data_IF_113923566189
#
_entry.id   IF_113923566189
#
_cell.length_a   1.000
_cell.length_b   1.000
_cell.length_c   1.000
_cell.angle_alpha   90.00
_cell.angle_beta   90.00
_cell.angle_gamma   90.00
#
_symmetry.space_group_name_H-M   'P 1'
#
loop_
_entity.id
_entity.type
_entity.pdbx_description
1 polymer ?
#
# COMPACT_ATOMS: atom_id res chain seq x y z
N UNK A 1 -43.94 75.31 1.70
CA UNK A 1 -42.08 75.68 0.91
C UNK A 1 -41.70 74.63 0.16
N UNK A 2 -42.22 75.39 -0.91
CA UNK A 2 -41.68 74.95 -2.69
C UNK A 2 -41.24 73.53 -2.72
N UNK A 3 -42.19 73.01 -4.19
CA UNK A 3 -42.02 73.14 -5.52
C UNK A 3 -40.97 72.55 -5.78
N UNK A 4 -41.04 71.74 -6.86
CA UNK A 4 -42.57 71.54 -7.92
C UNK A 4 -42.34 70.53 -8.77
N UNK A 5 -43.43 70.67 -10.13
CA UNK A 5 -43.70 70.35 -11.36
C UNK A 5 -43.16 69.55 -12.15
N UNK A 6 -44.76 68.74 -12.53
CA UNK A 6 -45.19 68.30 -13.73
C UNK A 6 -44.34 67.46 -14.84
N UNK A 7 -45.22 66.98 -15.49
CA UNK A 7 -46.68 66.51 -16.19
C UNK A 7 -46.42 65.21 -16.73
N UNK A 8 -47.82 64.51 -16.62
CA UNK A 8 -48.82 63.92 -18.14
C UNK A 8 -48.01 62.98 -18.73
N UNK A 9 -48.32 61.49 -19.12
CA UNK A 9 -49.50 61.55 -20.18
C UNK A 9 -50.47 59.95 -19.53
N UNK A 10 -51.68 60.15 -19.74
CA UNK A 10 -52.46 58.99 -19.60
C UNK A 10 -52.11 58.33 -20.47
N UNK A 11 -52.67 56.57 -20.30
CA UNK A 11 -54.14 56.10 -21.08
C UNK A 11 -54.12 55.14 -20.11
N UNK A 12 -55.46 55.05 -20.20
CA UNK A 12 -56.92 54.13 -19.89
C UNK A 12 -56.52 53.15 -20.65
N UNK A 13 -56.66 51.70 -20.27
CA UNK A 13 -57.85 50.70 -20.48
C UNK A 13 -57.89 49.77 -19.00
N UNK A 14 -59.57 49.16 -19.01
CA UNK A 14 -60.26 48.62 -18.40
C UNK A 14 -59.30 46.70 -18.00
N UNK A 15 -60.11 46.54 -16.64
CA UNK A 15 -60.58 45.73 -15.87
C UNK A 15 -61.04 44.36 -16.89
N UNK A 16 -60.18 43.34 -16.06
CA UNK A 16 -60.80 42.37 -15.37
C UNK A 16 -60.81 40.51 -16.81
N UNK A 17 -60.69 39.31 -16.26
CA UNK A 17 -59.87 38.49 -15.54
C UNK A 17 -59.83 37.15 -16.43
N UNK A 18 -58.05 36.60 -16.46
CA UNK A 18 -58.25 35.46 -16.67
C UNK A 18 -58.05 34.46 -15.54
N UNK A 19 -58.36 33.19 -15.42
CA UNK A 19 -58.22 32.30 -14.94
C UNK A 19 -57.13 31.69 -14.50
N UNK A 20 -56.97 31.24 -13.17
CA UNK A 20 -56.09 30.51 -12.66
C UNK A 20 -55.65 29.39 -13.69
N UNK A 21 -54.64 28.73 -14.59
CA UNK A 21 -54.28 27.47 -14.61
C UNK A 21 -52.89 27.29 -14.06
N UNK A 22 -52.01 27.12 -12.92
CA UNK A 22 -51.34 26.50 -12.38
C UNK A 22 -50.70 25.08 -12.32
N UNK A 23 -50.19 25.23 -14.13
CA UNK A 23 -49.43 23.65 -14.05
C UNK A 23 -48.21 23.41 -13.23
N UNK A 24 -48.51 23.07 -12.29
CA UNK A 24 -47.47 21.93 -11.37
C UNK A 24 -46.85 20.76 -11.96
N UNK A 25 -45.56 21.46 -13.52
CA UNK A 25 -44.51 20.24 -13.78
C UNK A 25 -43.87 19.93 -12.51
N UNK A 26 -44.17 18.51 -11.84
CA UNK A 26 -43.48 18.31 -11.21
C UNK A 26 -42.08 17.12 -12.01
N UNK A 27 -41.16 17.90 -12.76
CA UNK A 27 -40.07 17.17 -13.23
C UNK A 27 -39.70 16.75 -12.36
N UNK A 28 -39.84 15.31 -13.06
CA UNK A 28 -38.98 13.77 -12.71
C UNK A 28 -37.59 14.51 -12.77
N UNK A 29 -36.87 14.17 -11.76
CA UNK A 29 -35.15 13.98 -12.03
C UNK A 29 -35.14 12.82 -12.38
N UNK A 30 -34.70 12.97 -13.58
CA UNK A 30 -34.25 11.79 -14.63
C UNK A 30 -32.72 11.64 -14.31
N UNK A 31 -32.34 11.49 -13.18
CA UNK A 31 -30.81 11.24 -12.56
C UNK A 31 -30.25 11.42 -13.98
N UNK A 32 -29.72 11.69 -15.10
CA UNK A 32 -28.73 11.40 -15.70
C UNK A 32 -27.46 11.20 -14.80
N UNK A 33 -26.89 9.56 -15.18
CA UNK A 33 -25.60 8.90 -14.75
C UNK A 33 -25.21 9.71 -14.84
N UNK A 34 -24.10 10.64 -14.61
CA UNK A 34 -22.91 11.58 -15.12
C UNK A 34 -21.94 10.19 -15.40
N UNK A 35 -22.12 9.72 -16.74
CA UNK A 35 -20.67 9.10 -16.92
C UNK A 35 -19.41 9.51 -16.64
N UNK A 36 -18.74 8.54 -15.58
CA UNK A 36 -17.36 8.85 -14.83
C UNK A 36 -16.74 9.19 -15.70
N UNK A 37 -15.50 10.29 -15.80
CA UNK A 37 -14.24 10.81 -16.76
C UNK A 37 -13.42 9.57 -16.67
N UNK A 38 -13.42 9.29 -17.75
CA UNK A 38 -11.97 8.28 -17.60
C UNK A 38 -10.77 8.68 -18.56
N UNK A 39 -9.86 8.82 -18.09
CA UNK A 39 -8.31 9.23 -18.61
C UNK A 39 -7.97 7.49 -19.07
N UNK A 40 -7.46 7.23 -20.32
CA UNK A 40 -6.51 6.59 -21.06
C UNK A 40 -5.30 6.77 -21.31
N UNK A 41 -4.20 5.92 -20.59
CA UNK A 41 -2.89 5.77 -21.50
C UNK A 41 -2.43 4.45 -22.02
N UNK A 42 -2.40 4.86 -23.14
CA UNK A 42 -1.95 4.10 -23.87
C UNK A 42 -0.73 4.57 -25.08
N UNK A 43 -0.17 3.75 -26.09
CA UNK A 43 0.38 4.42 -26.98
C UNK A 43 0.28 5.91 -27.69
N UNK A 44 -0.96 5.83 -27.67
CA UNK A 44 -1.18 7.61 -28.35
C UNK A 44 -1.09 8.60 -27.28
N UNK A 45 -1.45 8.46 -26.09
CA UNK A 45 -1.53 9.30 -24.96
C UNK A 45 -0.32 8.68 -23.89
N UNK A 46 1.12 8.75 -23.68
CA UNK A 46 1.46 8.04 -22.90
C UNK A 46 2.17 8.98 -21.76
N UNK A 47 1.58 10.21 -21.84
CA UNK A 47 1.91 11.06 -20.84
C UNK A 47 0.68 10.74 -19.32
N UNK A 48 1.47 10.54 -18.33
CA UNK A 48 0.63 10.06 -17.24
C UNK A 48 0.65 11.18 -16.77
N UNK A 49 1.19 12.84 -16.24
CA UNK A 49 1.43 13.82 -15.89
C UNK A 49 0.17 14.61 -16.07
N UNK A 50 -0.28 14.93 -17.39
CA UNK A 50 -1.40 15.50 -18.04
C UNK A 50 -2.93 14.88 -17.78
N UNK A 51 -2.88 14.06 -17.07
CA UNK A 51 -4.04 13.00 -17.41
C UNK A 51 -4.03 13.70 -15.77
N UNK A 52 -3.48 13.63 -14.71
CA UNK A 52 -3.96 13.77 -13.41
C UNK A 52 -4.28 15.40 -12.68
N UNK A 53 -5.58 15.02 -11.93
CA UNK A 53 -6.04 16.58 -11.84
C UNK A 53 -6.31 16.54 -10.18
N UNK A 54 -5.91 17.49 -9.11
CA UNK A 54 -6.14 16.91 -7.77
C UNK A 54 -7.79 17.55 -7.63
N UNK A 55 -8.28 18.01 -7.82
CA UNK A 55 -9.28 18.73 -7.78
C UNK A 55 -10.62 17.79 -7.98
N UNK A 56 -10.54 16.96 -9.65
CA UNK A 56 -11.36 15.99 -9.91
C UNK A 56 -10.37 15.18 -10.28
N UNK A 57 -10.19 13.94 -9.68
CA UNK A 57 -9.26 13.24 -10.36
C UNK A 57 -10.01 12.28 -11.11
N UNK A 58 -9.13 12.27 -12.71
CA UNK A 58 -10.24 10.88 -13.20
C UNK A 58 -9.74 9.36 -12.85
N UNK A 59 -10.41 8.35 -13.14
CA UNK A 59 -10.42 7.08 -13.51
C UNK A 59 -9.21 7.03 -14.59
N UNK A 60 -8.38 6.05 -14.16
CA UNK A 60 -7.10 6.03 -15.10
C UNK A 60 -7.38 4.59 -15.66
N UNK A 61 -7.12 4.41 -17.16
CA UNK A 61 -7.10 2.97 -17.70
C UNK A 61 -5.40 2.75 -18.40
N UNK A 62 -4.86 1.61 -18.01
CA UNK A 62 -3.72 1.73 -18.29
C UNK A 62 -3.36 0.30 -19.53
N UNK A 63 -3.52 0.97 -21.02
CA UNK A 63 -3.73 -0.69 -21.94
C UNK A 63 -2.38 -0.14 -22.83
N UNK A 64 -1.88 0.54 -22.51
CA UNK A 64 -0.48 0.50 -23.28
C UNK A 64 0.76 0.75 -22.09
N UNK A 65 1.88 1.16 -22.45
CA UNK A 65 2.87 1.29 -21.87
C UNK A 65 3.36 2.97 -21.62
N UNK A 66 2.69 2.90 -20.00
CA UNK A 66 2.74 4.58 -19.38
C UNK A 66 3.75 4.16 -18.43
N UNK A 67 4.58 5.57 -18.63
CA UNK A 67 5.53 5.78 -17.77
C UNK A 67 5.41 6.99 -16.67
N UNK A 68 5.69 6.87 -15.24
CA UNK A 68 6.03 7.84 -14.44
C UNK A 68 7.29 8.06 -13.98
N UNK A 69 7.95 9.10 -15.06
CA UNK A 69 9.64 9.46 -14.95
C UNK A 69 9.53 10.76 -13.85
N UNK A 70 8.61 11.69 -13.95
CA UNK A 70 8.94 12.85 -13.72
C UNK A 70 8.52 13.25 -11.63
N UNK A 71 9.52 14.01 -11.23
CA UNK A 71 9.36 14.16 -9.59
C UNK A 71 7.58 15.07 -10.06
N UNK A 72 7.03 14.47 -8.80
CA UNK A 72 5.55 15.18 -8.67
C UNK A 72 4.49 14.31 -7.75
N UNK A 73 3.17 14.60 -8.00
CA UNK A 73 2.22 14.17 -7.56
C UNK A 73 1.41 13.74 -8.42
N UNK A 74 0.88 12.91 -8.49
CA UNK A 74 -0.25 12.08 -9.80
C UNK A 74 -1.48 11.74 -8.71
N UNK A 75 -2.46 12.21 -9.44
CA UNK A 75 -3.80 12.06 -8.65
C UNK A 75 -4.84 11.05 -9.34
N UNK A 76 -5.33 10.36 -9.00
CA UNK A 76 -6.63 9.09 -9.59
C UNK A 76 -7.47 8.58 -8.86
N UNK A 77 -8.57 8.35 -9.38
CA UNK A 77 -9.75 7.59 -8.96
C UNK A 77 -9.21 5.90 -8.78
N UNK A 78 -9.76 5.58 -9.64
CA UNK A 78 -9.53 3.71 -9.44
C UNK A 78 -8.61 3.91 -11.04
N UNK A 79 -7.32 2.93 -10.83
CA UNK A 79 -6.27 2.64 -11.76
C UNK A 79 -6.37 1.16 -12.70
N UNK A 80 -6.97 0.94 -13.05
CA UNK A 80 -6.80 -0.80 -14.01
C UNK A 80 -5.86 -0.37 -15.14
N UNK A 81 -5.22 -1.59 -15.36
CA UNK A 81 -3.77 -1.76 -15.79
C UNK A 81 -4.38 -3.33 -16.51
N UNK A 82 -4.86 -3.15 -17.76
CA UNK A 82 -5.37 -4.34 -18.26
C UNK A 82 -4.96 -4.22 -19.66
N UNK A 83 -5.75 -5.21 -20.73
CA UNK A 83 -5.19 -5.57 -22.35
C UNK A 83 -3.56 -5.43 -22.01
N UNK A 84 -2.69 -5.63 -21.89
CA UNK A 84 -1.58 -5.70 -22.03
C UNK A 84 -0.85 -4.43 -21.36
N UNK A 85 -1.37 -3.39 -20.94
CA UNK A 85 -0.96 -2.26 -19.98
C UNK A 85 -0.43 -2.64 -19.35
N UNK A 86 1.18 -1.36 -19.24
CA UNK A 86 2.20 -1.11 -18.17
C UNK A 86 1.96 -0.14 -17.81
N UNK A 87 1.70 0.28 -16.28
CA UNK A 87 2.70 1.26 -15.85
C UNK A 87 3.38 1.23 -14.76
N UNK A 88 4.65 2.19 -15.61
CA UNK A 88 6.16 1.72 -14.80
C UNK A 88 6.31 2.96 -14.44
N UNK A 89 6.84 2.69 -13.28
CA UNK A 89 7.34 3.89 -12.60
C UNK A 89 9.36 3.82 -12.35
N UNK A 90 9.59 4.99 -12.80
CA UNK A 90 11.14 5.32 -12.47
C UNK A 90 12.05 5.77 -11.34
N UNK A 91 12.98 5.93 -11.19
CA UNK A 91 13.60 6.59 -10.23
C UNK A 91 13.10 7.90 -9.59
N UNK A 92 12.44 8.34 -9.34
CA UNK A 92 12.14 9.90 -8.96
C UNK A 92 11.73 10.11 -7.76
N UNK A 93 11.09 11.37 -7.55
CA UNK A 93 10.61 11.96 -6.03
C UNK A 93 8.71 11.68 -6.91
N UNK A 94 8.34 10.14 -6.40
CA UNK A 94 6.61 10.05 -7.34
C UNK A 94 5.99 10.31 -5.50
N UNK A 95 4.83 10.96 -5.57
CA UNK A 95 3.76 10.38 -4.80
C UNK A 95 2.57 10.13 -5.75
N UNK A 96 2.02 9.13 -5.93
CA UNK A 96 0.84 8.60 -6.60
C UNK A 96 -0.26 8.55 -5.83
N UNK A 97 -1.10 9.26 -6.03
CA UNK A 97 -2.53 9.00 -5.06
C UNK A 97 -4.02 8.06 -5.87
N UNK A 98 -4.05 6.92 -5.52
CA UNK A 98 -5.11 6.19 -6.32
C UNK A 98 -6.36 5.86 -5.12
N UNK A 99 -7.45 6.02 -5.48
CA UNK A 99 -8.78 4.75 -4.68
C UNK A 99 -8.17 3.84 -4.77
N UNK A 100 -7.99 2.95 -5.85
CA UNK A 100 -7.57 1.52 -5.61
C UNK A 100 -6.81 1.42 -7.61
N UNK A 101 -6.01 0.77 -7.18
CA UNK A 101 -5.04 0.00 -8.45
C UNK A 101 -5.52 -1.10 -8.60
N UNK A 102 -5.39 -1.92 -9.61
CA UNK A 102 -6.09 -3.39 -9.98
C UNK A 102 -5.32 -3.31 -11.77
N UNK A 103 -4.12 -4.73 -11.34
CA UNK A 103 -3.42 -5.71 -12.79
C UNK A 103 -3.99 -6.21 -12.76
N UNK A 104 -4.92 -6.65 -14.26
CA UNK A 104 -5.42 -7.72 -14.75
C UNK A 104 -4.53 -8.78 -15.55
N UNK A 105 -5.08 -9.48 -16.81
CA UNK A 105 -4.29 -10.96 -16.80
C UNK A 105 -3.30 -9.90 -18.19
N UNK A 106 -2.37 -10.45 -17.95
CA UNK A 106 -1.32 -10.08 -19.16
C UNK A 106 -0.87 -8.90 -18.91
N UNK A 107 -1.21 -7.99 -17.71
CA UNK A 107 -0.65 -6.47 -17.56
C UNK A 107 0.36 -6.31 -16.26
N UNK A 108 1.04 -5.20 -16.19
CA UNK A 108 2.04 -5.09 -15.20
C UNK A 108 2.10 -4.12 -14.50
N UNK A 109 2.39 -3.85 -13.22
CA UNK A 109 2.79 -2.66 -12.51
C UNK A 109 4.30 -2.94 -11.92
N UNK A 110 5.11 -1.99 -12.41
CA UNK A 110 6.58 -2.05 -12.13
C UNK A 110 6.70 -1.19 -11.83
N UNK A 111 7.52 -1.16 -10.69
CA UNK A 111 8.81 -0.05 -9.65
C UNK A 111 10.17 -0.22 -9.96
N UNK A 112 11.01 0.49 -10.75
CA UNK A 112 12.43 -0.43 -11.06
C UNK A 112 12.94 -1.83 -11.22
N UNK A 113 14.00 -2.27 -11.29
CA UNK A 113 14.19 -3.97 -11.17
C UNK A 113 15.46 -4.20 -10.65
N UNK A 114 15.66 -5.41 -10.64
CA UNK A 114 16.96 -5.71 -9.96
C UNK A 114 18.02 -5.22 -9.57
N UNK A 115 18.52 -4.61 -11.53
CA UNK A 115 19.85 -4.08 -11.55
C UNK A 115 19.97 -2.64 -11.59
N UNK A 116 18.67 -1.62 -11.74
CA UNK A 116 17.84 -0.64 -11.11
C UNK A 116 17.30 -0.79 -10.20
N UNK A 117 17.20 -0.49 -9.18
CA UNK A 117 16.03 -0.42 -7.91
C UNK A 117 15.93 0.90 -7.65
N UNK A 118 14.56 1.53 -7.11
CA UNK A 118 14.06 2.64 -7.19
C UNK A 118 15.03 3.27 -5.63
N UNK A 119 15.64 4.53 -5.45
CA UNK A 119 16.08 5.10 -4.82
C UNK A 119 17.98 5.03 -4.44
N UNK A 120 19.01 5.06 -4.04
CA UNK A 120 18.55 5.35 -2.26
C UNK A 120 17.82 7.03 -1.97
N UNK A 121 18.58 7.90 -3.30
CA UNK A 121 17.45 9.25 -3.19
C UNK A 121 16.77 9.82 -3.31
N UNK A 122 16.45 8.78 -3.97
CA UNK A 122 14.71 9.16 -4.91
C UNK A 122 13.44 8.65 -4.15
N UNK A 123 12.60 8.51 -3.98
CA UNK A 123 11.44 7.66 -3.57
C UNK A 123 9.61 7.53 -4.41
N UNK A 124 9.68 6.62 -4.43
CA UNK A 124 8.03 6.15 -4.69
C UNK A 124 7.22 6.12 -3.34
N UNK A 125 5.82 6.69 -3.04
CA UNK A 125 5.39 6.83 -2.44
C UNK A 125 3.36 6.42 -3.35
N UNK A 126 3.32 5.23 -3.26
CA UNK A 126 1.79 5.08 -3.45
C UNK A 126 0.43 5.34 -2.31
N UNK A 127 0.05 6.25 -2.49
CA UNK A 127 -0.99 6.44 -1.35
C UNK A 127 -2.64 5.86 -1.91
N UNK A 128 -2.94 5.22 -0.93
CA UNK A 128 -3.83 4.39 -1.10
C UNK A 128 -4.98 5.03 -0.13
N UNK A 129 -5.91 6.12 -1.15
CA UNK A 129 -6.98 6.89 -0.26
C UNK A 129 -8.63 6.51 -0.54
N UNK A 130 -9.52 6.63 0.32
CA UNK A 130 -10.90 6.54 0.21
C UNK A 130 -11.54 6.04 1.84
N UNK A 131 -13.14 6.08 1.59
CA UNK A 131 -13.99 5.73 2.76
C UNK A 131 -14.45 4.17 2.59
N UNK A 132 -15.17 3.62 3.17
CA UNK A 132 -15.35 2.62 3.44
C UNK A 132 -16.82 2.86 2.47
N UNK A 133 -17.73 3.56 2.29
CA UNK A 133 -18.46 3.97 1.46
C UNK A 133 -18.19 4.27 0.64
N UNK A 134 -17.48 4.20 -0.27
CA UNK A 134 -16.61 4.27 -1.76
C UNK A 134 -17.34 2.95 -2.10
N UNK A 135 -17.08 2.96 -3.97
CA UNK A 135 -17.59 1.53 -4.96
C UNK A 135 -15.99 0.93 -4.78
N UNK A 136 -16.44 -0.12 -4.87
CA UNK A 136 -15.35 -1.38 -5.09
C UNK A 136 -14.51 -0.95 -6.68
N UNK A 137 -13.49 -1.53 -6.57
CA UNK A 137 -12.84 -1.47 -7.86
C UNK A 137 -12.92 -2.97 -8.98
N UNK A 138 -13.67 -2.46 -10.07
CA UNK A 138 -14.20 -3.73 -10.81
C UNK A 138 -13.08 -3.91 -11.99
N UNK A 139 -12.97 -5.05 -12.81
CA UNK A 139 -12.45 -5.48 -13.18
C UNK A 139 -12.83 -5.04 -14.74
N UNK A 140 -12.24 -5.14 -15.97
CA UNK A 140 -11.88 -4.44 -17.31
C UNK A 140 -11.83 -5.32 -18.28
N UNK A 141 -11.21 -6.16 -17.69
CA UNK A 141 -11.16 -7.35 -19.10
C UNK A 141 -12.04 -8.29 -19.37
N UNK A 142 -12.70 -8.87 -18.65
CA UNK A 142 -13.95 -9.14 -18.17
C UNK A 142 -14.23 -9.87 -16.70
N UNK A 143 -15.65 -10.02 -16.35
CA UNK A 143 -16.43 -10.20 -15.17
C UNK A 143 -15.70 -11.46 -14.30
N UNK A 144 -14.75 -11.99 -14.67
CA UNK A 144 -13.72 -13.04 -14.09
C UNK A 144 -12.45 -12.36 -13.95
N UNK A 145 -12.31 -11.14 -13.82
CA UNK A 145 -10.72 -10.48 -13.86
C UNK A 145 -9.88 -11.11 -15.06
N UNK A 146 -10.22 -12.18 -15.75
CA UNK A 146 -9.21 -12.53 -16.61
C UNK A 146 -9.04 -13.57 -16.59
N UNK A 147 -9.80 -14.94 -15.55
CA UNK A 147 -9.69 -16.10 -15.20
C UNK A 147 -9.86 -17.01 -16.25
N UNK A 148 -11.10 -16.66 -17.19
CA UNK A 148 -11.76 -17.51 -18.03
C UNK A 148 -12.27 -18.87 -17.72
N UNK A 149 -11.84 -19.71 -18.20
CA UNK A 149 -12.16 -20.99 -18.10
C UNK A 149 -12.22 -21.87 -16.54
N UNK A 150 -10.40 -21.01 -16.20
CA UNK A 150 -10.75 -21.82 -15.16
C UNK A 150 -11.40 -21.54 -13.78
N UNK A 151 -12.19 -20.24 -13.98
CA UNK A 151 -13.07 -19.55 -12.71
C UNK A 151 -13.68 -20.78 -12.35
N UNK A 152 -14.77 -21.33 -12.95
CA UNK A 152 -15.66 -22.98 -12.67
C UNK A 152 -15.14 -23.91 -12.22
N UNK A 153 -13.59 -24.70 -12.41
CA UNK A 153 -13.47 -25.54 -12.49
C UNK A 153 -13.49 -26.29 -10.69
N UNK A 154 -12.95 -25.44 -10.05
CA UNK A 154 -13.64 -25.51 -8.21
C UNK A 154 -14.43 -24.67 -7.54
N UNK A 155 -15.34 -24.71 -6.50
CA UNK A 155 -16.02 -23.47 -5.74
C UNK A 155 -14.86 -23.75 -4.21
N UNK A 156 -15.07 -22.30 -3.65
CA UNK A 156 -14.84 -22.05 -2.75
C UNK A 156 -15.95 -22.21 -1.88
N UNK A 157 -17.01 -23.08 -2.21
CA UNK A 157 -17.77 -23.43 -1.05
C UNK A 157 -17.63 -24.50 0.23
N UNK A 158 -16.56 -25.43 -0.21
CA UNK A 158 -16.18 -26.04 0.52
C UNK A 158 -14.51 -25.95 0.95
N UNK A 159 -14.57 -25.63 3.04
CA UNK A 159 -13.44 -25.22 3.45
C UNK A 159 -12.62 -27.03 3.01
N UNK A 160 -11.18 -26.62 2.83
CA UNK A 160 -10.26 -27.78 2.72
C UNK A 160 -11.14 -28.91 2.14
N UNK A 161 -11.44 -29.06 0.83
CA UNK A 161 -12.02 -29.85 -0.49
C UNK A 161 -10.60 -31.09 -0.30
N UNK A 162 -11.17 -32.08 -0.66
CA UNK A 162 -10.20 -33.54 -0.39
C UNK A 162 -9.38 -33.66 -2.23
N UNK A 163 -10.15 -33.01 -2.72
CA UNK A 163 -9.54 -33.02 -4.32
C UNK A 163 -10.07 -31.95 -5.27
N UNK A 164 -9.25 -31.89 -6.28
CA UNK A 164 -9.69 -30.31 -7.04
C UNK A 164 -9.87 -30.95 -8.71
N UNK A 165 -10.43 -30.06 -9.23
CA UNK A 165 -9.49 -30.65 -10.80
C UNK A 165 -8.55 -29.58 -10.88
N UNK A 166 -7.18 -29.56 -11.40
CA UNK A 166 -6.38 -28.97 -11.54
C UNK A 166 -6.33 -28.32 -12.54
N UNK A 167 -5.73 -27.39 -12.98
CA UNK A 167 -5.26 -27.37 -14.54
C UNK A 167 -4.00 -26.21 -14.47
N UNK A 168 -3.63 -26.17 -15.83
CA UNK A 168 -2.04 -25.37 -15.80
C UNK A 168 -2.18 -23.97 -15.57
N UNK A 169 -1.54 -22.95 -14.81
CA UNK A 169 -1.60 -21.87 -13.82
C UNK A 169 -0.36 -20.69 -15.35
N UNK A 170 -0.45 -19.73 -14.69
CA UNK A 170 0.05 -18.66 -15.50
C UNK A 170 1.14 -18.77 -15.43
N UNK A 171 1.78 -19.45 -14.01
CA UNK A 171 3.42 -19.74 -14.16
C UNK A 171 3.82 -20.93 -14.67
N UNK A 172 3.02 -21.25 -15.20
CA UNK A 172 3.23 -23.06 -16.01
C UNK A 172 3.39 -24.08 -15.44
N UNK A 173 2.45 -23.95 -13.58
CA UNK A 173 2.49 -25.14 -12.40
C UNK A 173 0.75 -25.73 -12.45
N UNK A 174 0.75 -26.98 -12.85
CA UNK A 174 -0.35 -27.50 -12.44
C UNK A 174 -1.09 -27.30 -10.96
N UNK A 175 -1.93 -26.59 -10.97
CA UNK A 175 -3.17 -26.30 -9.62
C UNK A 175 -4.30 -26.12 -9.54
N UNK A 176 -4.87 -26.42 -8.62
CA UNK A 176 -6.32 -26.38 -8.03
C UNK A 176 -7.00 -24.30 -8.13
N UNK A 177 -7.15 -24.51 -9.19
CA UNK A 177 -7.64 -22.89 -8.97
C UNK A 177 -9.15 -22.85 -8.39
N UNK A 178 -9.69 -21.76 -7.61
CA UNK A 178 -10.59 -21.74 -6.76
C UNK A 178 -11.43 -20.04 -6.82
N UNK A 179 -12.19 -19.65 -7.90
CA UNK A 179 -12.87 -18.60 -8.12
C UNK A 179 -12.83 -17.37 -6.84
N UNK A 180 -12.73 -16.25 -7.10
CA UNK A 180 -12.66 -15.33 -5.93
C UNK A 180 -14.22 -14.83 -5.88
N UNK A 181 -15.09 -15.35 -5.36
CA UNK A 181 -16.44 -14.99 -4.71
C UNK A 181 -16.10 -15.55 -3.58
N UNK A 182 -16.22 -14.71 -2.30
CA UNK A 182 -16.64 -15.01 -1.17
C UNK A 182 -18.02 -15.66 -0.79
N UNK A 183 -18.63 -16.79 -0.44
CA UNK A 183 -19.40 -17.42 -0.62
C UNK A 183 -19.90 -16.64 0.82
N UNK A 184 -19.18 -16.15 1.67
CA UNK A 184 -19.86 -15.36 3.09
C UNK A 184 -20.47 -13.95 2.94
N UNK A 185 -19.83 -13.72 1.39
CA UNK A 185 -20.26 -12.39 0.97
C UNK A 185 -20.26 -12.14 -0.34
N UNK A 186 -21.18 -13.13 -1.13
CA UNK A 186 -21.31 -12.71 -2.42
C UNK A 186 -21.82 -11.37 -3.32
N UNK A 187 -21.53 -10.67 -2.33
CA UNK A 187 -21.75 -8.84 -2.54
C UNK A 187 -20.53 -8.02 -2.42
N UNK A 188 -19.64 -8.84 -2.19
CA UNK A 188 -18.14 -8.24 -1.62
C UNK A 188 -17.69 -8.13 -3.27
N UNK A 189 -16.71 -7.09 -3.28
CA UNK A 189 -16.43 -7.62 -4.78
C UNK A 189 -15.15 -8.53 -4.43
N UNK A 190 -14.43 -9.10 -5.60
CA UNK A 190 -13.22 -10.02 -5.40
C UNK A 190 -12.01 -8.91 -4.92
N UNK A 191 -12.16 -7.80 -4.75
CA UNK A 191 -10.42 -6.78 -4.42
C UNK A 191 -10.82 -6.24 -3.38
N UNK A 192 -11.82 -5.39 -3.27
CA UNK A 192 -12.38 -4.49 -1.92
C UNK A 192 -12.21 -3.55 -2.48
N UNK A 193 -12.04 -2.21 -1.63
CA UNK A 193 -11.80 -1.02 -1.82
C UNK A 193 -10.44 -0.41 -0.88
N UNK A 194 -9.95 0.70 -1.88
CA UNK A 194 -8.77 0.71 -1.09
C UNK A 194 -7.72 0.16 -1.18
N UNK A 195 -7.57 -0.54 -2.20
CA UNK A 195 -6.35 -1.90 -2.50
C UNK A 195 -5.37 -1.58 -3.69
N UNK A 196 -4.10 -2.11 -3.35
CA UNK A 196 -3.29 -2.59 -4.38
C UNK A 196 -3.51 -3.68 -5.23
N UNK A 197 -4.07 -4.42 -5.49
CA UNK A 197 -4.54 -5.41 -6.29
C UNK A 197 -4.12 -5.84 -7.81
N UNK A 198 -3.39 -7.35 -7.46
CA UNK A 198 -3.17 -8.47 -9.02
C UNK A 198 -3.93 -9.33 -9.08
N UNK A 199 -4.88 -9.35 -10.13
CA UNK A 199 -5.58 -10.74 -10.48
C UNK A 199 -5.00 -11.75 -11.62
N UNK A 200 -5.81 -12.61 -12.08
CA UNK A 200 -4.85 -13.68 -12.52
C UNK A 200 -4.32 -13.15 -13.58
N UNK A 201 -3.21 -13.45 -13.76
CA UNK A 201 -2.22 -13.42 -14.99
C UNK A 201 -1.88 -12.40 -15.13
N UNK A 202 -2.05 -11.53 -13.56
CA UNK A 202 -1.26 -9.80 -13.75
C UNK A 202 0.23 -10.27 -12.88
N UNK A 203 0.75 -9.20 -13.18
CA UNK A 203 1.90 -8.72 -12.48
C UNK A 203 2.25 -7.97 -11.78
N UNK A 204 2.89 -7.90 -10.53
CA UNK A 204 3.32 -6.92 -10.07
C UNK A 204 4.88 -6.87 -9.74
N UNK A 205 5.78 -6.01 -9.61
CA UNK A 205 6.64 -6.24 -9.55
C UNK A 205 7.70 -4.98 -8.89
N UNK A 206 8.13 -4.77 -7.61
CA UNK A 206 8.64 -3.44 -6.75
C UNK A 206 10.08 -3.69 -6.52
N UNK A 207 10.76 -2.91 -7.10
CA UNK A 207 12.21 -3.40 -6.11
C UNK A 207 12.74 -1.98 -5.85
N UNK A 208 12.95 -1.61 -3.88
CA UNK A 208 13.52 -0.69 -3.93
C UNK A 208 15.01 -0.60 -3.10
N UNK A 209 16.13 0.11 -3.59
CA UNK A 209 17.35 -0.11 -2.98
C UNK A 209 17.64 -0.11 -1.01
N UNK A 210 16.86 0.27 -0.35
CA UNK A 210 16.97 0.30 0.80
C UNK A 210 16.36 -1.41 1.32
N UNK A 211 17.15 -1.57 2.12
CA UNK A 211 16.43 -3.18 2.85
C UNK A 211 16.36 -3.67 2.29
N UNK A 212 16.98 -3.93 1.15
CA UNK A 212 17.10 -5.22 -0.12
C UNK A 212 18.47 -5.69 -0.71
N UNK A 213 18.45 -6.66 -1.24
CA UNK A 213 19.80 -7.11 -1.86
C UNK A 213 19.13 -8.39 -2.99
N UNK A 214 19.86 -8.00 -3.79
CA UNK A 214 19.51 -8.62 -5.38
C UNK A 214 20.48 -9.67 -5.83
N UNK A 215 20.99 -10.18 -4.55
CA UNK A 215 22.29 -11.28 -4.83
C UNK A 215 21.53 -12.21 -4.63
N UNK A 216 22.31 -13.56 -4.65
CA UNK A 216 21.61 -14.79 -4.05
C UNK A 216 21.93 -14.87 -2.57
N UNK A 217 20.64 -14.83 -1.80
CA UNK A 217 20.94 -15.30 -0.20
C UNK A 217 20.53 -16.21 0.33
N UNK A 218 21.20 -17.13 1.22
CA UNK A 218 20.30 -18.23 1.72
C UNK A 218 19.30 -17.58 2.11
N UNK A 219 18.06 -18.89 2.69
CA UNK A 219 16.85 -18.75 3.30
C UNK A 219 16.54 -18.09 4.65
N UNK A 220 18.21 -18.26 4.89
CA UNK A 220 18.21 -17.85 6.57
C UNK A 220 18.85 -16.21 6.87
N UNK A 221 18.99 -15.47 5.67
CA UNK A 221 19.12 -14.53 5.18
C UNK A 221 18.47 -13.22 4.87
N UNK A 222 18.50 -12.28 5.59
CA UNK A 222 17.08 -11.10 5.05
C UNK A 222 17.68 -9.63 4.39
N UNK A 223 18.97 -10.20 4.03
CA UNK A 223 20.02 -9.38 3.13
C UNK A 223 20.54 -8.13 4.12
N UNK A 224 19.87 -6.75 4.06
CA UNK A 224 19.90 -5.52 4.46
C UNK A 224 18.78 -5.29 5.14
N UNK A 225 17.75 -5.58 5.21
CA UNK A 225 16.22 -5.75 5.94
C UNK A 225 16.14 -5.50 7.31
N UNK A 226 16.37 -6.58 7.60
CA UNK A 226 16.49 -7.16 8.94
C UNK A 226 18.38 -7.80 9.41
N UNK A 227 18.67 -7.39 10.73
CA UNK A 227 19.48 -7.73 11.74
C UNK A 227 19.73 -7.93 13.46
N UNK A 228 20.62 -8.74 13.96
CA UNK A 228 20.33 -8.63 15.73
C UNK A 228 21.49 -7.52 15.83
N UNK A 229 20.77 -7.23 17.18
CA UNK A 229 21.73 -6.46 18.35
C UNK A 229 23.18 -7.69 18.63
N UNK A 230 24.52 -6.63 18.47
CA UNK A 230 26.06 -7.38 18.86
C UNK A 230 26.08 -7.11 20.25
N UNK A 231 25.20 -6.38 20.60
CA UNK A 231 25.29 -5.77 22.30
C UNK A 231 24.21 -5.55 22.95
N UNK A 232 23.86 -5.46 24.69
CA UNK A 232 23.03 -5.17 25.24
C UNK A 232 22.45 -3.76 25.12
N UNK A 233 21.85 -3.32 24.58
CA UNK A 233 21.17 -1.56 24.63
C UNK A 233 20.44 -1.61 26.29
N UNK A 234 21.12 -1.00 26.58
CA UNK A 234 21.01 -0.20 28.14
C UNK A 234 19.88 0.91 28.22
N UNK A 235 18.93 1.42 28.82
CA UNK A 235 18.41 2.57 28.63
C UNK A 235 19.31 3.89 28.76
N UNK A 236 20.42 3.90 29.29
CA UNK A 236 21.47 4.83 29.25
C UNK A 236 22.48 5.10 27.56
N UNK A 237 21.99 4.24 27.15
CA UNK A 237 23.41 3.85 25.77
C UNK A 237 22.38 4.67 24.63
N UNK A 238 23.06 5.22 23.69
CA UNK A 238 22.15 6.22 22.22
C UNK A 238 22.84 5.34 21.21
N UNK A 239 24.08 4.08 21.47
CA UNK A 239 24.40 3.64 20.11
C UNK A 239 24.05 2.47 19.71
N UNK A 240 23.33 2.08 18.95
CA UNK A 240 23.14 0.83 18.39
C UNK A 240 24.55 0.17 17.28
N UNK A 241 24.14 -1.17 17.98
CA UNK A 241 25.38 -2.20 17.49
C UNK A 241 24.63 -2.99 16.86
N UNK A 242 25.48 -3.76 15.71
CA UNK A 242 24.50 -4.79 15.18
C UNK A 242 25.53 -5.85 14.56
N UNK A 243 24.97 -7.35 14.58
CA UNK A 243 25.90 -8.73 14.12
C UNK A 243 26.44 -7.98 12.93
N UNK A 244 25.75 -7.90 11.74
CA UNK A 244 26.83 -7.57 10.55
C UNK A 244 26.25 -6.35 10.07
N UNK A 245 27.31 -6.34 8.82
CA UNK A 245 27.14 -4.76 8.17
C UNK A 245 25.76 -4.61 7.34
N UNK A 246 25.53 -3.36 7.63
CA UNK A 246 24.22 -3.12 7.09
C UNK A 246 24.93 -1.46 6.00
N UNK A 247 25.32 -1.74 4.90
CA UNK A 247 26.05 -0.18 4.11
C UNK A 247 24.45 0.51 3.83
N UNK A 248 23.77 -0.17 3.65
CA UNK A 248 22.71 0.85 3.06
C UNK A 248 21.75 1.25 4.04
N UNK A 249 22.24 1.62 5.26
CA UNK A 249 21.39 2.30 6.48
C UNK A 249 22.19 3.74 6.68
N UNK A 250 21.55 4.72 6.46
CA UNK A 250 22.17 6.37 6.58
C UNK A 250 21.57 6.61 7.40
N UNK A 251 21.94 7.79 7.89
CA UNK A 251 21.22 9.27 8.82
C UNK A 251 20.34 9.66 8.50
N UNK A 252 19.33 9.65 8.95
CA UNK A 252 17.68 9.87 9.20
C UNK A 252 17.10 8.52 8.82
N UNK A 253 17.69 7.62 8.30
CA UNK A 253 16.80 6.64 8.58
C UNK A 253 16.35 5.99 9.77
N UNK A 254 15.09 5.53 9.79
CA UNK A 254 14.31 4.98 10.81
C UNK A 254 13.88 3.31 10.57
N UNK A 255 14.63 2.96 12.25
CA UNK A 255 14.50 1.39 12.42
C UNK A 255 13.61 1.30 13.64
N UNK A 256 13.52 -0.18 13.54
CA UNK A 256 12.62 -0.84 14.73
C UNK A 256 13.72 -1.88 15.66
N UNK A 257 13.56 -1.65 16.90
CA UNK A 257 14.18 -2.60 17.92
C UNK A 257 12.95 -2.82 18.57
N UNK A 258 13.30 -4.56 18.34
CA UNK A 258 12.29 -5.23 18.94
C UNK A 258 12.32 -5.39 20.27
N UNK A 259 11.48 -5.38 21.22
CA UNK A 259 10.99 -6.21 22.77
C UNK A 259 12.08 -7.41 22.80
N UNK A 260 12.26 -7.68 23.89
CA UNK A 260 13.28 -9.13 24.23
C UNK A 260 12.94 -9.21 25.41
N UNK A 261 11.79 -8.68 26.07
CA UNK A 261 10.70 -9.26 27.33
C UNK A 261 9.36 -9.71 26.50
N UNK A 262 8.15 -9.79 27.91
CA UNK A 262 7.21 -9.86 27.46
C UNK A 262 5.99 -9.10 27.02
N UNK A 263 6.60 -7.90 27.07
CA UNK A 263 5.70 -6.53 26.50
C UNK A 263 6.16 -6.19 25.25
N UNK A 264 5.09 -6.04 24.67
CA UNK A 264 4.74 -5.62 22.68
C UNK A 264 5.30 -4.19 22.85
N UNK A 265 4.87 -3.51 24.02
CA UNK A 265 4.66 -2.17 23.93
C UNK A 265 6.68 -1.55 24.13
N UNK A 266 6.98 -2.53 24.87
CA UNK A 266 8.76 -2.02 24.46
C UNK A 266 9.63 -2.20 23.64
N UNK A 267 8.99 -2.49 21.94
CA UNK A 267 9.52 -2.15 20.86
C UNK A 267 9.57 -0.64 20.87
N UNK A 268 10.49 0.14 20.04
CA UNK A 268 11.13 0.85 19.95
C UNK A 268 11.47 1.69 18.74
N UNK A 269 10.88 2.43 18.17
CA UNK A 269 11.47 3.34 16.78
C UNK A 269 12.55 4.32 17.26
N UNK A 270 13.70 4.04 16.30
CA UNK A 270 14.67 4.89 15.97
C UNK A 270 14.41 5.97 15.09
N UNK A 271 15.76 6.71 14.90
CA UNK A 271 16.10 7.38 13.72
C UNK A 271 17.54 6.99 14.13
N UNK A 272 18.35 7.04 12.48
CA UNK A 272 19.51 7.22 12.64
C UNK A 272 19.90 8.52 12.44
N UNK A 273 21.34 9.23 13.96
CA UNK A 273 21.34 10.70 13.39
C UNK A 273 23.02 10.58 13.30
N UNK A 274 23.63 9.30 13.17
CA UNK A 274 25.10 9.56 12.74
C UNK A 274 24.81 7.83 12.18
N UNK A 275 26.06 7.58 11.30
CA UNK A 275 26.60 6.02 11.24
C UNK A 275 28.18 6.20 11.30
N UNK A 276 28.63 5.52 12.63
CA UNK A 276 29.74 5.82 12.99
C UNK A 276 30.26 4.48 11.77
N UNK A 277 29.75 3.64 11.24
CA UNK A 277 30.27 2.06 10.53
C UNK A 277 28.71 1.58 9.89
N UNK A 278 29.24 1.02 9.25
CA UNK A 278 28.17 -0.41 8.81
C UNK A 278 27.16 -1.81 9.90
N UNK A 279 27.84 -1.35 11.06
CA UNK A 279 27.73 -1.84 12.41
C UNK A 279 27.23 -1.19 13.48
N UNK A 280 27.32 -0.06 13.44
CA UNK A 280 27.47 0.89 14.39
C UNK A 280 26.71 2.50 14.33
N UNK A 281 25.50 2.59 14.70
CA UNK A 281 24.76 4.38 14.06
C UNK A 281 24.48 4.70 16.09
N UNK A 282 24.55 5.84 16.12
CA UNK A 282 24.29 6.97 16.62
C UNK A 282 22.45 7.09 16.49
N UNK A 283 21.71 6.89 17.89
CA UNK A 283 20.16 6.90 17.38
C UNK A 283 19.50 8.08 18.28
N UNK A 284 17.91 8.28 18.09
CA UNK A 284 16.95 8.40 18.81
C UNK A 284 15.95 8.20 18.64
N UNK A 285 15.25 7.86 20.00
CA UNK A 285 13.71 7.62 20.22
C UNK A 285 12.89 8.57 19.69
N UNK A 286 12.06 8.01 18.50
CA UNK A 286 10.93 8.48 18.51
C UNK A 286 9.54 7.75 18.81
N UNK A 287 8.24 8.83 18.57
CA UNK A 287 6.98 8.37 19.18
C UNK A 287 6.75 7.34 17.89
N UNK A 288 6.31 6.43 17.75
CA UNK A 288 5.84 5.66 16.87
C UNK A 288 4.73 5.88 15.77
N UNK A 289 3.72 6.68 16.27
CA UNK A 289 2.91 8.01 15.61
C UNK A 289 2.97 9.10 15.16
N UNK A 290 3.80 9.77 16.15
CA UNK A 290 3.86 11.08 15.90
C UNK A 290 5.56 11.62 15.17
N UNK A 291 6.43 10.43 15.37
CA UNK A 291 7.81 10.90 14.89
C UNK A 291 8.66 11.61 15.04
N UNK A 292 7.77 12.18 16.85
CA UNK A 292 8.76 13.43 17.58
C UNK A 292 9.83 12.33 18.05
N UNK A 293 10.90 13.33 18.40
CA UNK A 293 11.90 12.70 19.74
C UNK A 293 11.28 12.10 21.08
N UNK A 294 11.27 11.53 21.73
CA UNK A 294 10.61 11.25 22.75
C UNK A 294 11.85 10.77 23.93
N UNK A 295 12.97 10.34 23.43
CA UNK A 295 14.28 9.94 24.54
C UNK A 295 15.52 10.44 23.09
N UNK A 296 16.68 10.63 23.82
CA UNK A 296 17.97 10.94 23.31
C UNK A 296 18.75 9.11 23.18
N UNK A 297 18.01 8.48 23.89
CA UNK A 297 18.53 6.97 24.27
C UNK A 297 17.59 5.72 24.46
N UNK A 298 18.00 5.00 24.50
CA UNK A 298 16.99 3.73 24.67
C UNK A 298 16.10 3.43 25.70
N UNK A 299 15.05 3.55 26.14
CA UNK A 299 13.30 3.60 27.25
C UNK A 299 13.64 2.14 27.42
N UNK A 300 13.93 1.23 26.98
CA UNK A 300 13.89 -0.21 27.44
C UNK A 300 15.18 -1.09 27.36
N UNK A 301 15.50 -1.88 28.13
CA UNK A 301 17.03 -2.70 27.92
C UNK A 301 16.14 -3.45 26.65
N UNK A 302 17.07 -3.64 25.57
CA UNK A 302 17.54 -4.52 24.71
C UNK A 302 18.30 -5.97 24.83
N UNK A 303 18.00 -7.26 24.57
CA UNK A 303 19.20 -7.67 24.78
C UNK A 303 19.59 -7.79 23.37
N UNK A 304 21.25 -7.84 23.57
CA UNK A 304 21.70 -8.06 22.18
C UNK A 304 22.92 -9.47 22.41
N UNK A 305 22.92 -10.23 23.66
CA UNK A 305 23.43 -11.85 23.56
C UNK A 305 22.71 -12.56 23.37
N UNK A 306 23.25 -13.64 23.07
CA UNK A 306 22.26 -15.19 22.78
C UNK A 306 22.46 -15.95 24.07
N UNK A 307 21.48 -16.76 24.37
CA UNK A 307 21.39 -17.40 25.71
C UNK A 307 22.01 -18.92 24.90
N UNK A 308 23.55 -19.37 25.92
CA UNK A 308 24.12 -20.20 25.90
C UNK A 308 23.82 -21.72 25.98
N UNK A 309 23.89 -22.49 25.45
CA UNK A 309 23.19 -23.61 25.48
C UNK A 309 24.03 -24.45 26.58
N UNK A 310 25.40 -24.21 26.90
CA UNK A 310 26.29 -24.75 27.72
C UNK A 310 25.98 -24.55 29.25
N UNK A 311 24.41 -23.57 29.09
CA UNK A 311 23.78 -23.33 30.42
C UNK A 311 22.96 -24.44 30.77
N UNK A 312 21.97 -25.14 29.43
CA UNK A 312 21.17 -26.18 29.73
C UNK A 312 21.86 -27.46 30.01
N UNK A 313 21.08 -28.30 31.02
CA UNK A 313 21.43 -29.94 31.32
C UNK A 313 21.30 -30.47 30.09
N UNK A 314 22.57 -31.70 29.50
CA UNK A 314 22.29 -32.13 28.30
C UNK A 314 21.84 -33.52 28.19
N UNK A 315 20.75 -33.38 29.42
CA UNK A 315 19.69 -34.12 28.89
C UNK A 315 18.51 -33.87 28.15
N UNK A 316 18.25 -32.43 27.68
CA UNK A 316 17.37 -31.93 26.83
C UNK A 316 17.72 -31.88 25.78
N UNK A 317 18.84 -32.50 25.07
CA UNK A 317 19.24 -32.72 23.98
C UNK A 317 19.45 -31.32 22.41
N UNK A 318 19.10 -30.48 22.70
CA UNK A 318 19.39 -29.14 22.35
C UNK A 318 20.27 -29.15 21.42
N UNK A 319 20.12 -29.40 20.05
CA UNK A 319 20.81 -28.97 18.88
C UNK A 319 20.35 -27.90 17.98
N UNK A 320 20.77 -26.69 18.62
CA UNK A 320 20.56 -25.75 18.13
C UNK A 320 21.47 -24.40 18.15
N UNK A 321 21.65 -23.94 16.98
CA UNK A 321 22.80 -22.99 16.08
C UNK A 321 22.78 -21.54 15.92
N UNK A 322 23.07 -21.00 16.96
CA UNK A 322 23.27 -19.23 16.24
C UNK A 322 24.59 -18.80 15.97
N UNK A 323 24.68 -18.45 14.73
CA UNK A 323 26.24 -18.19 14.18
C UNK A 323 27.15 -19.15 14.52
N UNK A 324 26.28 -20.54 14.38
CA UNK A 324 27.31 -21.52 13.98
C UNK A 324 27.68 -22.22 15.73
N UNK A 325 27.20 -21.48 16.91
CA UNK A 325 27.44 -21.85 17.97
C UNK A 325 26.36 -22.04 18.80
N UNK A 326 26.44 -23.45 19.89
CA UNK A 326 25.24 -24.14 20.61
C UNK A 326 24.57 -22.68 21.50
N UNK A 327 23.64 -22.26 20.83
CA UNK A 327 22.93 -21.20 21.74
C UNK A 327 21.08 -21.00 20.95
N UNK A 328 20.54 -20.30 21.67
CA UNK A 328 19.01 -19.82 21.53
C UNK A 328 19.19 -18.54 21.45
N UNK A 329 18.93 -18.10 20.14
CA UNK A 329 18.32 -16.33 19.73
C UNK A 329 17.32 -15.70 20.58
N UNK A 330 18.39 -14.78 21.63
CA UNK A 330 17.21 -13.89 22.72
C UNK A 330 18.02 -12.32 22.47
N UNK A 331 18.61 -12.26 20.99
CA UNK A 331 18.99 -10.93 20.61
C UNK A 331 17.69 -10.35 19.65
N UNK A 332 17.37 -8.75 20.54
CA UNK A 332 16.63 -8.10 19.66
C UNK A 332 16.76 -8.19 18.03
N UNK A 333 15.52 -8.45 17.16
CA UNK A 333 15.71 -7.61 16.29
C UNK A 333 15.71 -6.67 15.72
N UNK A 334 16.40 -5.77 14.95
CA UNK A 334 16.56 -4.29 14.76
C UNK A 334 16.64 -4.61 12.87
N UNK A 335 15.49 -3.70 12.55
CA UNK A 335 14.87 -3.70 11.30
C UNK A 335 14.71 -2.53 10.72
N UNK A 336 14.96 -2.04 9.44
CA UNK A 336 15.14 -0.91 8.93
C UNK A 336 13.68 -0.82 8.57
N UNK A 337 13.24 0.64 8.75
CA UNK A 337 11.73 1.10 8.01
C UNK A 337 11.67 1.99 7.50
N UNK A 338 13.00 2.76 6.59
CA UNK A 338 12.96 3.27 5.70
C UNK A 338 13.00 2.95 4.32
N UNK A 339 12.44 2.60 3.65
CA UNK A 339 12.33 2.40 1.85
C UNK A 339 12.13 3.08 0.83
N UNK A 340 12.72 2.97 -0.45
CA UNK A 340 12.43 3.83 -1.31
C UNK A 340 11.13 3.45 -2.11
N UNK A 341 10.55 2.52 -1.69
CA UNK A 341 9.32 2.54 -2.19
C UNK A 341 8.26 2.79 -0.87
N UNK A 342 6.76 2.85 -1.32
CA UNK A 342 6.12 2.92 0.32
C UNK A 342 4.96 2.60 -0.10
N UNK A 343 3.87 1.78 0.44
CA UNK A 343 2.40 1.82 -0.08
C UNK A 343 1.56 2.13 1.27
N UNK A 344 1.22 3.50 1.39
CA UNK A 344 0.76 3.71 2.15
C UNK A 344 -0.91 4.25 2.31
N UNK A 345 -1.21 3.95 3.13
CA UNK A 345 -2.71 4.19 3.53
C UNK A 345 -2.89 5.95 3.91
N UNK A 346 -3.81 6.38 2.99
CA UNK A 346 -4.18 8.15 3.37
C UNK A 346 -5.54 8.13 3.75
N UNK A 347 -5.93 9.38 4.17
CA UNK A 347 -7.69 9.50 4.43
C UNK A 347 -8.30 9.03 3.29
N UNK A 348 -9.71 9.73 3.52
CA UNK A 348 -11.05 9.47 3.23
C UNK A 348 -11.15 10.28 1.49
N UNK A 349 -10.09 11.48 1.38
CA UNK A 349 -10.03 12.06 0.34
C UNK A 349 -8.57 12.35 -0.35
N UNK A 350 -8.38 12.68 -1.30
CA UNK A 350 -7.28 13.20 -1.73
C UNK A 350 -6.78 14.68 -0.97
N UNK A 351 -5.15 13.91 -0.76
CA UNK A 351 -4.28 14.89 0.08
C UNK A 351 -4.72 14.94 1.66
N UNK A 352 -5.54 13.89 1.91
CA UNK A 352 -5.86 13.70 3.65
C UNK A 352 -4.46 12.48 3.70
N UNK A 353 -3.89 12.41 4.53
CA UNK A 353 -3.12 11.62 6.06
C UNK A 353 -4.35 10.74 6.39
N UNK A 354 -3.86 9.80 6.82
CA UNK A 354 -4.23 8.83 7.69
C UNK A 354 -3.92 8.96 9.32
N UNK A 355 -5.10 9.71 9.83
CA UNK A 355 -4.92 9.79 11.24
C UNK A 355 -4.58 8.66 12.20
N UNK A 356 -4.46 9.44 13.23
CA UNK A 356 -4.14 7.93 14.73
C UNK A 356 -5.07 6.77 14.66
N UNK A 357 -4.81 5.80 15.38
CA UNK A 357 -5.78 4.79 15.19
C UNK A 357 -6.51 5.08 16.31
N UNK A 358 -8.25 5.97 16.24
CA UNK A 358 -9.06 6.04 16.96
C UNK A 358 -9.88 5.23 17.12
N UNK A 359 -10.62 5.21 17.95
CA UNK A 359 -12.12 4.25 17.99
C UNK A 359 -12.83 4.94 16.59
N UNK A 360 -13.01 3.84 15.52
CA UNK A 360 -13.98 4.26 14.20
C UNK A 360 -13.21 4.78 12.82
N UNK A 361 -11.73 4.94 13.49
CA UNK A 361 -10.27 5.28 12.43
C UNK A 361 -9.24 4.27 12.46
N UNK A 362 -9.98 2.86 11.79
CA UNK A 362 -8.94 1.23 11.41
C UNK A 362 -9.62 1.24 10.20
N UNK A 363 -9.88 1.92 8.94
CA UNK A 363 -10.33 1.85 8.05
C UNK A 363 -8.78 2.17 6.97
N UNK A 364 -7.91 1.26 6.69
CA UNK A 364 -6.72 1.56 5.97
C UNK A 364 -6.59 0.88 4.46
N UNK A 365 -5.51 1.10 3.78
CA UNK A 365 -5.77 0.59 2.13
C UNK A 365 -5.20 -0.91 3.01
N UNK A 366 -4.91 -1.61 1.43
CA UNK A 366 -4.84 -3.13 1.73
C UNK A 366 -4.26 -3.46 0.23
N UNK A 367 -3.04 -4.73 0.46
CA UNK A 367 -2.88 -5.44 -0.75
C UNK A 367 -4.09 -6.57 -0.51
N UNK A 368 -4.15 -7.05 -2.30
CA UNK A 368 -4.52 -8.33 -2.57
C UNK A 368 -3.88 -9.18 -3.83
N UNK A 369 -3.36 -10.01 -3.57
CA UNK A 369 -3.43 -10.90 -4.67
C UNK A 369 -3.65 -12.30 -4.56
N UNK A 370 -4.48 -12.18 -5.60
CA UNK A 370 -5.77 -12.97 -5.77
C UNK A 370 -5.00 -14.53 -6.18
N UNK A 371 -5.15 -15.52 -6.37
CA UNK A 371 -4.84 -17.25 -6.89
C UNK A 371 -4.90 -16.95 -8.37
N UNK A 372 -3.40 -17.52 -8.99
CA UNK A 372 -3.40 -17.41 -10.13
C UNK A 372 -2.39 -15.94 -10.79
N UNK A 373 -1.99 -15.46 -9.72
CA UNK A 373 -1.70 -14.00 -10.17
C UNK A 373 0.04 -14.81 -10.91
N UNK A 374 0.41 -14.16 -12.29
CA UNK A 374 1.23 -14.22 -13.00
C UNK A 374 2.98 -14.84 -11.75
N UNK A 375 3.06 -12.94 -11.86
CA UNK A 375 4.37 -12.41 -10.65
C UNK A 375 4.06 -12.06 -9.57
N UNK A 376 4.63 -11.92 -8.49
CA UNK A 376 4.79 -10.88 -7.24
C UNK A 376 5.73 -10.99 -6.77
N UNK A 377 6.47 -9.43 -7.05
CA UNK A 377 7.87 -9.41 -6.43
C UNK A 377 7.95 -8.33 -5.42
N UNK A 378 8.13 -7.97 -4.50
CA UNK A 378 7.66 -7.31 -3.85
C UNK A 378 9.16 -6.63 -2.57
N UNK A 379 10.46 -5.79 -3.10
CA UNK A 379 11.45 -6.06 -2.63
C UNK A 379 12.07 -4.68 -2.00
N UNK A 380 12.20 -4.11 -0.93
CA UNK A 380 12.79 -2.75 -0.86
C UNK A 380 11.67 -1.66 -0.21
N UNK A 381 10.29 -2.55 -0.02
CA UNK A 381 8.95 -1.80 0.24
C UNK A 381 8.28 -1.91 1.37
N UNK A 382 7.90 -0.48 1.86
CA UNK A 382 7.22 -0.09 3.13
C UNK A 382 5.76 -0.31 3.19
N UNK A 383 4.97 -1.22 3.64
CA UNK A 383 3.74 -1.60 4.20
C UNK A 383 3.13 -0.42 5.67
N UNK A 384 2.99 0.96 5.01
CA UNK A 384 2.58 1.30 5.79
C UNK A 384 1.03 2.17 6.75
N UNK A 385 0.94 1.90 7.54
CA UNK A 385 -0.75 1.94 8.36
C UNK A 385 -2.01 0.97 7.40
N UNK A 386 -1.46 0.07 6.77
CA UNK A 386 -2.40 -0.74 5.95
C UNK A 386 -3.11 -1.74 6.93
N UNK A 387 -4.32 -2.39 6.34
CA UNK A 387 -5.38 -3.18 7.00
C UNK A 387 -6.68 -2.40 7.24
N UNK A 388 -7.44 -3.35 6.92
CA UNK A 388 -9.03 -2.59 7.38
C UNK A 388 -9.36 -3.69 8.90
N UNK A 389 -9.60 -2.77 9.52
CA UNK A 389 -9.81 -3.49 10.67
C UNK A 389 -11.14 -3.65 10.81
N UNK A 390 -11.34 -4.95 11.38
CA UNK A 390 -12.77 -5.37 11.34
C UNK A 390 -13.29 -6.52 10.23
N UNK A 391 -12.52 -5.86 8.64
CA UNK A 391 -12.76 -6.79 8.15
C UNK A 391 -11.79 -8.07 7.52
N UNK A 392 -12.48 -9.36 7.46
CA UNK A 392 -11.41 -10.44 7.27
C UNK A 392 -11.28 -10.15 5.73
N UNK A 393 -9.41 -10.87 5.97
CA UNK A 393 -8.71 -10.63 4.27
C UNK A 393 -8.31 -9.62 3.89
N UNK A 394 -8.31 -8.34 4.93
CA UNK A 394 -8.37 -6.85 4.33
C UNK A 394 -6.95 -6.93 5.13
N UNK A 395 -6.27 -7.63 5.08
CA UNK A 395 -4.28 -6.75 5.66
C UNK A 395 -3.73 -6.29 5.37
N UNK A 396 -2.66 -5.86 5.62
CA UNK A 396 -2.03 -4.87 4.70
C UNK A 396 -1.14 -5.80 3.45
#
# INVERSE_FOLDING_TARGET
MVSGRENNNSFYFLVFPFFVFLFILLGADVGIAQLQATAVCNSQNPNIGQLSHKDDPLSLEVTGHCIVDLPGKYYFKNVNIFNGGILEFKDADIEFWAKSILVEKDSSLIAGTTADPIGPDNTITIYLYGSENDKHITCKTDDMCGAGAVWNLNSKDTINPSSCTKSMMPDDEMECFYNYTDPANPNDNFFGLKVLAVSYGGTIEMYGSKGATYTNLPSSSSGTSWVRLASNLTTDHDTLTVNRAVPDWEKEDHVVVTTTDYLPGHSEKLVITEKISDTQFKFKVLDPHTNKIISNKARFPHNGTTYKLSKVPSRVGLDIKVDGEPAVETRAAVGLLTRSIRIVSAGGRVGEEFGPPTAGNYFGGHVMARQGVKTLQIQGVEFYQLGQGGRKGRYP
#
